data_IF_435458546165
#
_entry.id   IF_435458546165
#
_cell.length_a   1.000
_cell.length_b   1.000
_cell.length_c   1.000
_cell.angle_alpha   90.00
_cell.angle_beta   90.00
_cell.angle_gamma   90.00
#
_symmetry.space_group_name_H-M   'P 1'
#
loop_
_entity.id
_entity.type
_entity.pdbx_description
1 polymer ?
#
# COMPACT_ATOMS: atom_id res chain seq x y z
N UNK A 1 17.41 9.91 -3.92
CA UNK A 1 16.12 9.15 -4.64
C UNK A 1 15.93 8.39 -3.72
N UNK A 2 15.00 8.14 -2.89
CA UNK A 2 13.99 8.10 -1.82
C UNK A 2 13.79 6.39 -2.87
N UNK A 3 13.90 5.53 -2.36
CA UNK A 3 13.54 4.00 -3.29
C UNK A 3 13.77 2.73 -2.39
N UNK A 4 13.58 2.85 -1.45
CA UNK A 4 12.92 1.89 -0.13
C UNK A 4 12.62 2.01 1.11
N UNK A 5 11.45 1.20 1.74
CA UNK A 5 11.24 1.21 2.93
C UNK A 5 11.93 0.28 3.79
N UNK A 6 12.49 0.63 4.93
CA UNK A 6 12.91 0.11 5.91
C UNK A 6 12.27 -0.71 6.93
N UNK A 7 11.95 -2.02 6.94
CA UNK A 7 11.28 -2.39 8.14
C UNK A 7 11.87 -3.11 9.51
N UNK A 8 11.67 -2.45 10.47
CA UNK A 8 12.31 -3.15 11.95
C UNK A 8 11.41 -3.78 13.03
N UNK A 9 11.36 -4.52 13.91
CA UNK A 9 10.81 -4.73 14.94
C UNK A 9 11.23 -3.79 16.08
N UNK A 10 9.80 -3.47 16.93
CA UNK A 10 9.96 -3.33 18.06
C UNK A 10 9.94 -4.17 19.36
N UNK A 11 10.67 -4.13 20.33
CA UNK A 11 11.40 -2.72 21.25
C UNK A 11 12.93 -2.78 20.53
N UNK A 12 13.64 -3.79 19.95
CA UNK A 12 14.88 -3.94 20.26
C UNK A 12 15.65 -3.58 18.63
N UNK A 13 14.33 -2.66 18.02
CA UNK A 13 14.64 -2.43 16.36
C UNK A 13 15.52 -3.37 15.33
N UNK A 14 15.45 -4.67 15.48
CA UNK A 14 15.63 -5.92 14.95
C UNK A 14 14.94 -5.53 13.34
N UNK A 15 15.82 -5.58 12.56
CA UNK A 15 15.93 -5.53 11.21
C UNK A 15 15.30 -6.46 10.44
N UNK A 16 14.09 -6.07 9.94
CA UNK A 16 12.68 -7.12 9.80
C UNK A 16 13.40 -7.60 7.71
N UNK A 17 13.61 -6.47 7.01
CA UNK A 17 13.91 -6.16 5.79
C UNK A 17 13.17 -5.22 4.68
N UNK A 18 13.60 -5.34 3.64
CA UNK A 18 13.48 -3.58 2.99
C UNK A 18 12.20 -4.13 2.09
N UNK A 19 11.89 -3.42 1.50
CA UNK A 19 10.86 -3.34 0.67
C UNK A 19 11.55 -2.57 -0.57
N UNK A 20 11.55 -2.90 -2.23
CA UNK A 20 12.52 -2.06 -2.91
C UNK A 20 10.98 -1.13 -3.81
N UNK A 21 11.13 0.18 -3.80
CA UNK A 21 9.90 1.00 -4.16
C UNK A 21 10.42 1.47 -5.44
N UNK A 22 9.81 2.70 -6.49
CA UNK A 22 10.01 3.52 -7.17
C UNK A 22 10.11 4.51 -6.35
N UNK A 23 10.90 5.36 -7.22
CA UNK A 23 11.06 6.97 -6.97
C UNK A 23 10.60 7.38 -5.66
N UNK A 24 9.99 7.66 -4.63
CA UNK A 24 9.01 8.03 -3.55
C UNK A 24 9.24 9.07 -2.77
N UNK A 25 9.15 10.40 -3.91
CA UNK A 25 9.63 11.53 -3.20
C UNK A 25 8.70 12.24 -2.02
N UNK A 26 7.50 11.76 -1.68
CA UNK A 26 6.19 12.12 -0.93
C UNK A 26 6.55 11.38 -0.10
N UNK A 27 7.31 10.12 0.13
CA UNK A 27 7.61 8.85 1.31
C UNK A 27 6.05 8.38 1.40
N UNK A 28 5.01 8.19 0.45
CA UNK A 28 3.64 7.38 0.58
C UNK A 28 4.32 5.90 1.15
N UNK A 29 3.58 5.69 2.12
CA UNK A 29 3.66 4.23 3.40
C UNK A 29 2.20 4.09 3.93
N UNK A 30 1.81 2.92 3.49
CA UNK A 30 0.49 2.61 4.67
C UNK A 30 1.23 1.39 5.28
N UNK A 31 0.32 1.52 6.73
CA UNK A 31 0.71 0.43 7.89
C UNK A 31 -0.66 0.46 8.53
N UNK A 32 -0.95 -0.98 8.92
CA UNK A 32 -1.85 -1.37 9.70
C UNK A 32 -1.56 -1.46 11.15
N UNK A 33 -2.50 -0.97 12.02
CA UNK A 33 -2.50 -0.86 13.36
C UNK A 33 -2.68 -2.32 14.23
N UNK A 34 -3.09 -2.79 13.70
CA UNK A 34 -3.75 -4.01 14.31
C UNK A 34 -2.32 -5.10 14.53
N UNK A 35 -2.32 -5.69 15.49
CA UNK A 35 -0.91 -6.65 16.20
C UNK A 35 -1.38 -7.72 15.49
N UNK A 36 -2.08 -8.30 14.87
CA UNK A 36 -2.33 -9.99 14.44
C UNK A 36 -2.08 -9.83 12.89
N UNK A 37 -2.32 -8.75 11.87
CA UNK A 37 -2.66 -8.51 10.79
C UNK A 37 -0.82 -8.28 9.95
N UNK A 38 -0.34 -7.23 10.71
CA UNK A 38 0.93 -6.61 10.35
C UNK A 38 0.76 -6.24 8.40
N UNK A 39 0.02 -5.02 8.19
CA UNK A 39 0.13 -5.03 6.67
C UNK A 39 0.58 -4.12 6.44
N UNK A 40 1.35 -3.79 5.62
CA UNK A 40 2.29 -2.04 4.65
C UNK A 40 2.26 -2.81 3.07
N UNK A 41 1.66 -0.95 3.10
CA UNK A 41 1.57 -1.06 1.27
C UNK A 41 2.44 0.38 1.21
N UNK A 42 3.34 0.27 0.19
CA UNK A 42 3.65 1.11 -0.46
C UNK A 42 3.51 1.04 -2.13
N UNK A 43 4.16 2.02 -2.69
CA UNK A 43 4.65 1.57 -4.19
C UNK A 43 5.58 0.51 -4.24
N UNK A 44 5.34 0.39 -5.71
CA UNK A 44 5.92 -1.28 -6.07
C UNK A 44 7.52 -0.25 -6.83
N UNK A 45 8.51 -1.44 -6.86
CA UNK A 45 9.57 -1.27 -7.29
C UNK A 45 8.87 -1.04 -9.03
N UNK A 46 8.23 -1.71 -9.64
CA UNK A 46 8.33 -2.21 -11.05
C UNK A 46 7.12 -0.96 -11.56
N UNK A 47 6.34 -0.37 -10.97
CA UNK A 47 5.30 0.61 -11.38
C UNK A 47 5.24 1.69 -10.34
N UNK A 48 5.24 2.86 -10.72
CA UNK A 48 4.53 4.39 -9.79
C UNK A 48 2.62 4.13 -9.71
N UNK A 49 2.43 3.27 -10.41
CA UNK A 49 0.78 3.15 -10.43
C UNK A 49 0.53 2.15 -10.05
N UNK A 50 1.17 1.45 -9.41
CA UNK A 50 1.32 -0.13 -8.99
C UNK A 50 1.73 -0.40 -7.21
N UNK A 51 0.75 -0.96 -6.40
CA UNK A 51 1.06 -0.97 -4.66
C UNK A 51 1.80 -2.57 -4.53
N UNK A 52 2.62 -2.35 -3.66
CA UNK A 52 3.22 -3.67 -3.11
C UNK A 52 2.39 -3.67 -1.65
N UNK A 53 1.98 -4.52 -1.46
CA UNK A 53 1.48 -5.06 -0.25
C UNK A 53 2.16 -5.92 0.48
N UNK A 54 2.35 -6.03 1.70
CA UNK A 54 3.63 -6.70 2.35
C UNK A 54 2.61 -7.30 3.84
N UNK A 55 2.50 -8.79 3.85
CA UNK A 55 1.94 -9.43 5.23
C UNK A 55 3.31 -9.26 5.83
N UNK A 56 3.12 -9.15 7.31
CA UNK A 56 4.45 -9.60 7.77
C UNK A 56 4.16 -10.64 9.10
N UNK A 57 2.95 -11.21 8.78
CA UNK A 57 2.36 -12.11 9.62
C UNK A 57 3.05 -13.05 9.72
N UNK A 58 2.53 -14.66 10.30
CA UNK A 58 3.54 -16.08 10.15
C UNK A 58 4.36 -16.26 8.90
N UNK A 59 3.30 -16.05 7.58
CA UNK A 59 3.85 -16.74 6.30
C UNK A 59 4.13 -15.28 5.62
N UNK A 60 4.98 -14.59 5.57
CA UNK A 60 5.28 -12.96 5.06
C UNK A 60 5.00 -13.04 3.88
N UNK A 61 3.51 -13.18 3.34
CA UNK A 61 3.64 -12.67 1.91
C UNK A 61 3.09 -11.24 1.47
N UNK A 62 3.96 -11.18 -0.08
CA UNK A 62 3.78 -10.09 -1.11
C UNK A 62 2.64 -10.38 -1.97
N UNK A 63 1.95 -8.94 -2.61
CA UNK A 63 1.46 -9.23 -3.61
C UNK A 63 1.25 -8.01 -3.71
N UNK A 64 1.12 -7.72 -5.45
CA UNK A 64 1.79 -6.03 -5.91
C UNK A 64 0.08 -6.58 -6.82
N UNK A 65 -0.56 -4.78 -6.92
CA UNK A 65 -2.01 -4.62 -7.07
C UNK A 65 -1.19 -3.48 -7.87
N UNK A 66 -1.56 -3.57 -9.80
CA UNK A 66 -1.85 -2.66 -10.63
C UNK A 66 -3.08 -1.17 -10.21
N UNK A 67 -2.75 -0.27 -9.70
CA UNK A 67 -3.93 0.15 -8.92
C UNK A 67 -4.62 0.98 -9.99
N UNK A 68 -3.93 2.02 -10.44
CA UNK A 68 -4.34 3.18 -11.15
C UNK A 68 -3.54 3.35 -12.76
N UNK A 69 -3.90 4.25 -13.83
CA UNK A 69 -3.57 4.26 -14.96
C UNK A 69 -1.96 5.21 -14.81
N UNK A 70 -2.37 6.61 -13.82
CA UNK A 70 -1.35 7.56 -13.13
C UNK A 70 -0.95 7.06 -11.98
N UNK A 71 -0.03 7.72 -11.68
CA UNK A 71 1.17 7.38 -9.69
C UNK A 71 -0.01 7.91 -8.98
N UNK A 72 0.64 6.27 -7.92
CA UNK A 72 -0.60 6.57 -6.96
C UNK A 72 0.24 8.00 -6.09
N UNK A 73 -0.79 8.74 -5.23
CA UNK A 73 -0.27 10.06 -4.58
C UNK A 73 -1.22 9.23 -3.33
N UNK A 74 -1.54 8.32 -2.96
CA UNK A 74 -2.01 8.52 -1.50
C UNK A 74 -2.49 7.16 -1.33
N UNK A 75 -2.40 6.32 -0.24
CA UNK A 75 -2.21 4.96 0.17
C UNK A 75 -2.90 5.40 1.56
N UNK A 76 -4.17 4.16 1.95
CA UNK A 76 -4.66 4.18 3.20
C UNK A 76 -4.87 2.83 3.47
N UNK A 77 -4.50 2.50 5.10
CA UNK A 77 -5.17 0.45 5.15
C UNK A 77 -6.27 0.96 6.01
N UNK A 78 -6.87 0.13 6.17
CA UNK A 78 -8.17 -0.25 7.45
C UNK A 78 -7.15 -0.67 8.72
N UNK A 79 -7.41 -0.28 9.56
CA UNK A 79 -6.67 -0.81 10.97
C UNK A 79 -6.54 -2.09 11.20
N UNK A 80 -7.09 -3.69 11.01
CA UNK A 80 -7.12 -4.68 10.24
C UNK A 80 -5.98 -4.94 9.28
N UNK A 81 -6.36 -3.88 8.37
CA UNK A 81 -5.22 -3.92 7.15
C UNK A 81 -5.96 -5.08 6.45
N UNK A 82 -7.18 -5.20 6.40
CA UNK A 82 -7.75 -6.21 5.83
C UNK A 82 -8.57 -5.24 3.74
N UNK A 83 -8.72 -3.97 4.52
CA UNK A 83 -8.36 -3.08 3.07
C UNK A 83 -7.59 -1.96 2.70
N UNK A 84 -7.17 -1.73 1.79
CA UNK A 84 -6.23 -0.77 0.87
C UNK A 84 -7.62 0.25 0.43
N UNK A 85 -7.36 1.44 0.54
CA UNK A 85 -7.57 2.50 -0.24
C UNK A 85 -6.46 3.44 -0.88
N UNK A 86 -6.76 4.01 -2.07
CA UNK A 86 -5.54 3.96 -3.07
C UNK A 86 -6.35 5.21 -3.89
N UNK A 87 -5.50 6.27 -4.59
CA UNK A 87 -5.54 7.69 -5.16
C UNK A 87 -4.74 7.76 -5.96
N UNK A 88 -4.85 8.02 -7.09
CA UNK A 88 -3.65 8.37 -8.37
C UNK A 88 -3.85 10.22 -8.00
N UNK A 89 -2.38 10.48 -8.58
CA UNK A 89 -2.32 12.09 -8.66
C UNK A 89 -3.47 12.78 -9.65
N UNK A 90 -4.44 12.24 -10.28
CA UNK A 90 -5.58 12.46 -11.09
C UNK A 90 -6.36 13.01 -10.20
N UNK A 91 -6.56 12.13 -8.97
CA UNK A 91 -7.56 12.81 -7.77
C UNK A 91 -9.04 11.93 -8.20
N UNK A 92 -9.32 11.93 -9.35
CA UNK A 92 -10.96 11.60 -9.22
C UNK A 92 -11.62 10.24 -8.91
N UNK A 93 -10.88 9.41 -8.67
CA UNK A 93 -11.30 7.84 -8.46
C UNK A 93 -10.11 7.44 -7.02
N UNK A 94 -10.97 7.65 -5.91
CA UNK A 94 -10.49 6.25 -5.11
C UNK A 94 -10.52 4.76 -5.13
N UNK A 95 -9.75 3.84 -5.32
CA UNK A 95 -10.15 2.40 -5.28
C UNK A 95 -9.88 1.75 -4.16
N UNK A 96 -10.89 0.66 -3.64
CA UNK A 96 -10.70 -0.04 -2.88
C UNK A 96 -10.31 -1.29 -3.18
N UNK A 97 -9.24 -2.16 -2.31
CA UNK A 97 -8.49 -3.13 -2.74
C UNK A 97 -8.84 -4.53 -1.51
N UNK A 98 -8.81 -5.62 -1.27
CA UNK A 98 -8.93 -6.76 -0.81
C UNK A 98 -7.28 -6.95 -0.62
N UNK A 99 -6.77 -6.66 0.87
CA UNK A 99 -5.33 -7.13 0.78
C UNK A 99 -4.79 -8.65 0.62
N UNK A 100 -6.06 -9.73 1.15
CA UNK A 100 -5.79 -10.68 1.23
C UNK A 100 -5.76 -10.97 -0.37
N UNK A 101 -6.39 -10.84 -1.15
CA UNK A 101 -7.19 -11.44 -2.15
C UNK A 101 -6.35 -10.64 -3.71
N UNK A 102 -6.28 -9.72 -3.23
CA UNK A 102 -5.50 -8.64 -4.43
C UNK A 102 -6.60 -8.00 -4.96
N UNK A 103 -8.03 -7.63 -4.46
CA UNK A 103 -9.05 -7.87 -5.72
C UNK A 103 -9.68 -6.54 -6.09
N UNK A 104 -9.94 -6.14 -6.36
CA UNK A 104 -10.72 -4.35 -6.17
C UNK A 104 -11.99 -4.62 -5.98
N UNK A 105 -12.83 -4.13 -4.97
CA UNK A 105 -13.58 -4.49 -4.50
C UNK A 105 -14.92 -2.86 -4.60
N UNK A 106 -14.06 -1.84 -4.52
CA UNK A 106 -15.02 -0.90 -4.88
C UNK A 106 -14.32 0.64 -5.28
N UNK A 107 -14.61 1.33 -6.57
CA UNK A 107 -14.65 2.42 -7.43
C UNK A 107 -15.34 3.77 -6.43
N UNK A 108 -14.90 4.75 -5.96
CA UNK A 108 -15.61 5.94 -5.75
C UNK A 108 -14.75 7.10 -6.42
N UNK A 109 -15.85 7.72 -7.15
CA UNK A 109 -15.37 9.17 -7.60
C UNK A 109 -16.01 10.35 -7.15
N UNK A 110 -14.97 11.41 -7.19
CA UNK A 110 -15.42 12.17 -6.94
C UNK A 110 -15.75 13.05 -8.21
N UNK A 111 -16.90 14.14 -8.42
CA UNK A 111 -16.99 14.79 -9.55
C UNK A 111 -18.36 14.69 -10.54
N UNK A 112 -19.17 13.36 -10.54
CA UNK A 112 -20.63 13.35 -10.84
C UNK A 112 -21.27 12.97 -9.74
N UNK A 113 -22.39 13.91 -9.74
CA UNK A 113 -23.77 13.71 -9.39
C UNK A 113 -24.21 12.78 -10.32
N UNK A 114 -24.90 11.76 -9.46
CA UNK A 114 -26.10 10.94 -10.70
C UNK A 114 -27.11 11.94 -10.67
#
# INVERSE_FOLDING_TARGET
MINSVNMYNFPDADFLGTIKTVNNPSGIVAVSTDIETFVLAAPSEHSANTAIIQMLNKKRVSKEIMCHRNPIQQLCLTNDGRLLATCSQEGTRIKVFNTYTAQELRVYRYGLRQ
#
